data_IF_271614935492
#
_entry.id   IF_271614935492
#
_cell.length_a   1.000
_cell.length_b   1.000
_cell.length_c   1.000
_cell.angle_alpha   90.00
_cell.angle_beta   90.00
_cell.angle_gamma   90.00
#
_symmetry.space_group_name_H-M   'P 1'
#
loop_
_entity.id
_entity.type
_entity.pdbx_description
1 polymer ?
#
# COMPACT_ATOMS: atom_id res chain seq x y z
N UNK A 1 39.63 -16.07 -57.97
CA UNK A 1 38.03 -15.75 -57.88
C UNK A 1 37.81 -16.60 -57.35
N UNK A 2 36.84 -16.49 -55.88
CA UNK A 2 36.53 -17.87 -55.32
C UNK A 2 34.84 -17.00 -55.52
N UNK A 3 33.66 -17.76 -55.68
CA UNK A 3 32.60 -18.02 -55.57
C UNK A 3 32.22 -18.44 -54.61
N UNK A 4 31.44 -18.06 -53.52
CA UNK A 4 30.91 -18.67 -52.44
C UNK A 4 29.06 -18.42 -52.77
N UNK A 5 28.79 -19.86 -53.13
CA UNK A 5 27.20 -19.83 -53.40
C UNK A 5 26.25 -20.25 -51.91
N UNK A 6 25.89 -19.01 -51.62
CA UNK A 6 25.26 -18.70 -50.66
C UNK A 6 23.89 -19.44 -51.21
N UNK A 7 23.36 -20.64 -50.38
CA UNK A 7 22.08 -21.41 -50.38
C UNK A 7 20.80 -20.52 -49.95
N UNK A 8 19.84 -20.52 -50.37
CA UNK A 8 19.22 -19.72 -50.19
C UNK A 8 18.01 -20.47 -49.35
N UNK A 9 18.04 -21.83 -48.94
CA UNK A 9 17.10 -22.37 -48.14
C UNK A 9 16.86 -22.44 -46.47
N UNK A 10 18.71 -22.01 -46.13
CA UNK A 10 19.20 -21.40 -44.79
C UNK A 10 18.49 -20.42 -44.33
N UNK A 11 18.11 -19.68 -44.97
CA UNK A 11 17.76 -18.17 -44.51
C UNK A 11 16.08 -17.89 -43.75
N UNK A 12 15.39 -18.97 -44.36
CA UNK A 12 13.85 -19.37 -44.26
C UNK A 12 13.87 -20.08 -43.16
N UNK A 13 14.60 -20.43 -41.98
CA UNK A 13 14.46 -21.15 -40.87
C UNK A 13 15.02 -20.35 -39.85
N UNK A 14 15.94 -19.27 -39.74
CA UNK A 14 15.96 -18.78 -39.22
C UNK A 14 15.13 -17.56 -38.47
N UNK A 15 14.39 -16.95 -39.87
CA UNK A 15 13.11 -16.23 -39.53
C UNK A 15 11.94 -17.19 -38.86
N UNK A 16 11.49 -18.27 -38.85
CA UNK A 16 10.24 -18.90 -37.97
C UNK A 16 10.87 -18.49 -36.18
N UNK A 17 12.28 -18.90 -36.19
CA UNK A 17 12.26 -19.06 -34.66
C UNK A 17 12.23 -17.57 -33.64
N UNK A 18 11.97 -16.61 -34.41
CA UNK A 18 12.48 -15.38 -33.39
C UNK A 18 11.09 -14.87 -33.52
N UNK A 19 10.12 -15.02 -34.14
CA UNK A 19 8.39 -14.97 -33.65
C UNK A 19 7.47 -15.65 -32.49
N UNK A 20 7.94 -16.59 -32.24
CA UNK A 20 7.42 -17.13 -31.14
C UNK A 20 8.01 -16.58 -29.42
N UNK A 21 9.16 -15.72 -29.65
CA UNK A 21 9.34 -15.49 -28.16
C UNK A 21 8.79 -13.76 -27.82
N UNK A 22 7.95 -13.01 -28.31
CA UNK A 22 7.28 -12.19 -28.32
C UNK A 22 5.63 -12.69 -27.75
N UNK A 23 5.40 -13.48 -26.69
CA UNK A 23 3.79 -13.81 -26.31
C UNK A 23 3.70 -14.69 -25.05
N UNK A 24 4.62 -13.91 -24.02
CA UNK A 24 4.34 -14.65 -23.09
C UNK A 24 5.00 -13.49 -21.66
N UNK A 25 4.42 -12.21 -21.94
CA UNK A 25 5.07 -11.63 -20.30
C UNK A 25 4.08 -10.52 -20.06
N UNK A 26 2.81 -10.90 -20.14
CA UNK A 26 2.63 -10.48 -19.01
C UNK A 26 0.54 -11.58 -18.76
N UNK A 27 1.21 -12.30 -17.10
CA UNK A 27 -0.36 -12.74 -16.64
C UNK A 27 0.25 -12.87 -15.14
N UNK A 28 1.14 -12.20 -14.64
CA UNK A 28 0.97 -12.21 -12.63
C UNK A 28 0.44 -11.07 -11.86
N UNK A 29 -0.45 -10.01 -12.71
CA UNK A 29 -1.58 -9.39 -11.82
C UNK A 29 -2.80 -10.24 -11.12
N UNK A 30 -2.62 -11.21 -10.72
CA UNK A 30 -3.75 -11.96 -9.82
C UNK A 30 -2.97 -11.35 -8.22
N UNK A 31 -4.43 -10.13 -7.98
CA UNK A 31 -4.32 -9.93 -6.07
C UNK A 31 -3.93 -8.69 -6.03
N UNK A 32 -3.79 -7.84 -6.88
CA UNK A 32 -3.60 -6.40 -6.91
C UNK A 32 -4.80 -6.10 -6.28
N UNK A 33 -5.32 -5.24 -5.32
CA UNK A 33 -6.57 -4.54 -5.39
C UNK A 33 -6.14 -3.05 -5.69
N UNK A 34 -7.45 -2.75 -6.69
CA UNK A 34 -7.63 -1.06 -6.96
C UNK A 34 -7.86 -0.41 -6.31
N UNK A 35 -7.46 0.50 -5.91
CA UNK A 35 -8.05 1.53 -5.12
C UNK A 35 -9.11 2.85 -6.03
N UNK A 36 -10.75 2.44 -6.05
CA UNK A 36 -11.65 3.30 -6.37
C UNK A 36 -12.11 4.20 -5.36
N UNK A 37 -12.11 5.74 -5.96
CA UNK A 37 -12.47 6.91 -5.32
C UNK A 37 -14.20 6.61 -5.05
N UNK A 38 -14.56 7.10 -3.69
CA UNK A 38 -15.71 6.96 -3.30
C UNK A 38 -16.39 7.88 -2.52
N UNK A 39 -17.56 8.65 -2.65
CA UNK A 39 -18.14 9.65 -2.09
C UNK A 39 -18.03 9.41 -0.42
N UNK A 40 -18.61 7.95 -0.16
CA UNK A 40 -18.86 7.73 1.23
C UNK A 40 -18.31 6.22 1.44
N UNK A 41 -17.96 5.68 2.75
CA UNK A 41 -17.65 4.74 3.14
C UNK A 41 -18.26 4.17 4.77
N UNK A 42 -18.44 2.66 5.35
CA UNK A 42 -19.43 2.34 6.55
C UNK A 42 -18.86 3.13 7.52
N UNK A 43 -17.50 3.30 7.39
CA UNK A 43 -16.60 3.96 8.63
C UNK A 43 -16.41 5.98 8.65
N UNK A 44 -17.30 6.48 7.34
CA UNK A 44 -17.10 8.02 7.87
C UNK A 44 -18.10 8.21 8.77
N UNK A 45 -18.86 7.96 9.64
CA UNK A 45 -18.46 8.49 11.82
C UNK A 45 -17.74 8.43 12.19
N UNK A 46 -17.22 7.27 11.87
CA UNK A 46 -16.17 7.03 12.89
C UNK A 46 -14.80 7.68 12.74
N UNK A 47 -14.61 7.90 11.32
CA UNK A 47 -13.62 9.05 11.02
C UNK A 47 -13.79 10.36 11.12
N UNK A 48 -14.79 10.71 12.19
CA UNK A 48 -15.19 11.90 11.60
C UNK A 48 -14.23 12.81 13.23
N UNK A 49 -13.68 11.95 14.13
CA UNK A 49 -12.62 12.18 15.47
C UNK A 49 -11.34 12.79 14.32
N UNK A 50 -10.78 11.57 13.34
CA UNK A 50 -9.76 12.10 13.39
C UNK A 50 -9.66 12.98 11.77
N UNK A 51 -10.79 13.02 11.22
CA UNK A 51 -10.73 14.34 10.56
C UNK A 51 -10.27 15.27 10.25
N UNK A 52 -9.65 15.97 11.17
CA UNK A 52 -8.66 17.04 11.30
C UNK A 52 -7.29 16.45 10.91
N UNK A 53 -6.74 15.73 11.48
CA UNK A 53 -5.81 14.66 11.55
C UNK A 53 -5.28 14.56 10.00
N UNK A 54 -6.56 13.74 9.37
CA UNK A 54 -6.14 13.54 7.45
C UNK A 54 -6.06 14.48 6.86
N UNK A 55 -6.69 15.78 6.88
CA UNK A 55 -6.83 16.74 6.49
C UNK A 55 -5.72 17.78 6.50
N UNK A 56 -5.29 17.44 7.77
CA UNK A 56 -4.02 18.21 8.14
C UNK A 56 -2.47 17.94 7.06
N UNK A 57 -2.65 16.78 6.28
CA UNK A 57 -1.70 16.00 6.06
C UNK A 57 -1.41 16.62 4.30
N UNK A 58 -2.50 17.27 3.63
CA UNK A 58 -2.87 17.70 2.73
C UNK A 58 -1.41 19.35 3.00
N UNK A 59 -1.38 19.63 3.66
CA UNK A 59 -0.39 21.09 3.94
C UNK A 59 0.78 20.87 3.61
N UNK A 60 1.29 19.75 4.28
CA UNK A 60 2.57 19.63 4.30
C UNK A 60 3.47 19.09 3.02
N UNK A 61 2.03 18.65 2.11
CA UNK A 61 2.77 17.77 0.86
C UNK A 61 3.87 18.73 0.08
N UNK A 62 3.81 20.20 -0.01
CA UNK A 62 4.69 20.98 -1.05
C UNK A 62 6.25 20.87 -0.74
N UNK A 63 6.54 20.62 0.04
CA UNK A 63 8.11 19.60 0.80
C UNK A 63 8.25 18.42 0.13
N UNK A 64 9.34 18.79 -0.94
CA UNK A 64 10.13 17.70 -1.41
C UNK A 64 10.88 16.66 0.22
N UNK A 65 10.05 15.50 0.14
CA UNK A 65 10.24 14.89 1.30
C UNK A 65 11.81 14.08 1.36
N UNK A 66 12.67 13.73 2.05
CA UNK A 66 13.56 13.18 2.15
C UNK A 66 13.32 11.79 2.82
N UNK A 67 12.29 11.79 2.70
CA UNK A 67 12.08 10.54 3.52
C UNK A 67 12.61 9.32 3.22
N UNK A 68 13.43 8.74 4.28
CA UNK A 68 13.70 7.10 3.59
C UNK A 68 13.41 5.87 4.53
N UNK A 69 13.25 4.64 4.12
CA UNK A 69 12.28 3.55 4.66
C UNK A 69 13.28 3.63 5.90
N UNK A 70 14.12 3.72 6.44
CA UNK A 70 14.82 3.31 7.75
C UNK A 70 14.46 4.31 8.55
N UNK A 71 13.99 5.57 8.40
CA UNK A 71 13.12 6.48 9.14
C UNK A 71 11.74 6.05 9.27
N UNK A 72 11.09 5.34 8.60
CA UNK A 72 10.13 4.96 8.60
C UNK A 72 10.05 3.59 9.87
N UNK A 73 11.09 2.73 9.02
CA UNK A 73 11.44 1.56 10.30
C UNK A 73 11.65 2.22 11.71
N UNK A 74 12.22 2.88 11.86
CA UNK A 74 12.63 3.57 13.16
C UNK A 74 10.91 4.11 14.02
N UNK A 75 9.90 4.56 13.58
CA UNK A 75 9.00 5.13 13.67
C UNK A 75 7.67 3.55 13.95
N UNK A 76 8.00 2.81 12.86
CA UNK A 76 6.87 1.30 13.31
C UNK A 76 7.65 0.64 14.81
N UNK A 77 8.81 0.50 15.00
CA UNK A 77 9.63 0.02 16.01
C UNK A 77 8.87 1.08 17.05
N UNK A 78 9.14 2.21 16.84
CA UNK A 78 8.72 3.20 18.56
C UNK A 78 6.82 2.64 18.56
N UNK A 79 6.36 2.55 17.91
CA UNK A 79 4.66 2.85 17.65
C UNK A 79 4.54 1.48 18.29
N UNK A 80 5.20 -0.17 17.73
CA UNK A 80 5.05 -1.13 18.03
C UNK A 80 5.36 -1.64 19.41
N UNK A 81 6.44 -0.80 19.95
CA UNK A 81 6.51 -0.76 21.65
C UNK A 81 5.49 -0.47 22.81
N UNK A 82 4.78 0.45 21.99
CA UNK A 82 3.24 0.56 23.02
C UNK A 82 2.03 -0.50 22.53
N UNK A 83 2.31 -0.41 24.00
CA UNK A 83 1.19 -1.90 24.42
C UNK A 83 0.18 -2.47 23.61
N UNK A 84 -0.49 -3.24 23.21
CA UNK A 84 -1.92 -2.71 22.62
C UNK A 84 -2.43 -3.15 23.91
N UNK A 85 -3.84 -1.92 23.49
CA UNK A 85 -5.10 -1.74 23.67
C UNK A 85 -5.99 -1.68 23.19
N UNK A 86 -6.70 -2.45 22.84
CA UNK A 86 -8.53 -2.44 21.95
C UNK A 86 -9.46 -1.24 22.82
N UNK A 87 -9.43 -0.27 21.65
CA UNK A 87 -10.63 1.03 22.00
C UNK A 87 -11.44 1.03 20.89
N UNK A 88 -12.82 1.45 21.14
CA UNK A 88 -13.96 1.24 20.21
C UNK A 88 -13.46 2.52 19.16
N UNK A 89 -13.25 3.55 19.72
CA UNK A 89 -13.39 5.03 19.05
C UNK A 89 -11.53 4.83 18.35
N UNK A 90 -11.32 5.79 17.26
CA UNK A 90 -10.18 5.97 16.97
C UNK A 90 -9.28 7.18 17.61
N UNK A 91 -8.53 6.73 18.20
CA UNK A 91 -7.51 8.11 19.24
C UNK A 91 -7.17 8.33 18.03
N UNK A 92 -6.64 10.01 18.31
CA UNK A 92 -5.99 11.06 17.61
C UNK A 92 -4.23 10.64 18.03
N UNK A 93 -3.25 11.04 17.45
CA UNK A 93 -1.76 10.84 17.32
C UNK A 93 -1.44 11.52 19.05
N UNK A 94 -1.93 12.41 19.31
CA UNK A 94 -1.03 12.87 20.57
C UNK A 94 -2.29 11.47 21.64
N UNK A 95 -3.29 11.23 21.52
CA UNK A 95 -3.51 9.98 22.88
C UNK A 95 -2.49 9.08 22.70
N UNK A 96 -2.17 9.00 21.17
CA UNK A 96 -0.96 7.37 20.95
C UNK A 96 0.28 7.76 21.57
N UNK A 97 0.82 8.65 21.68
CA UNK A 97 2.29 9.56 22.48
C UNK A 97 1.94 9.74 23.39
N UNK A 98 0.90 9.63 24.27
CA UNK A 98 0.69 9.80 26.02
C UNK A 98 1.27 8.51 26.42
N UNK A 99 1.37 7.13 25.84
CA UNK A 99 2.12 6.14 26.39
C UNK A 99 1.34 5.39 26.60
N UNK A 100 -0.38 5.62 26.57
CA UNK A 100 -1.58 4.74 26.81
C UNK A 100 -0.87 3.64 25.90
N UNK A 101 -1.79 2.33 26.28
CA UNK A 101 -2.13 0.89 25.22
C UNK A 101 -3.35 1.85 24.16
N UNK A 102 -2.75 1.18 22.76
CA UNK A 102 -2.66 1.99 21.63
C UNK A 102 -3.50 0.50 20.76
N UNK A 103 -4.64 0.96 19.92
CA UNK A 103 -4.65 -0.89 19.00
C UNK A 103 -4.54 -0.15 17.52
N UNK A 104 -4.42 -1.06 16.55
CA UNK A 104 -3.70 -0.95 15.27
C UNK A 104 -3.97 0.47 14.26
N UNK A 105 -5.69 0.91 14.67
CA UNK A 105 -6.35 2.18 14.27
C UNK A 105 -5.50 3.24 14.70
N UNK A 106 -4.98 3.43 16.16
CA UNK A 106 -4.41 4.59 16.50
C UNK A 106 -2.92 4.67 16.48
N UNK A 107 -1.89 3.33 16.20
CA UNK A 107 -0.54 3.28 15.92
C UNK A 107 -0.86 3.60 14.10
N UNK A 108 -1.83 2.94 13.66
CA UNK A 108 -1.36 3.39 11.87
C UNK A 108 -2.27 4.90 11.44
N UNK A 109 -2.61 5.20 12.32
CA UNK A 109 -2.68 6.82 12.58
C UNK A 109 -1.74 8.03 12.57
N UNK A 110 -1.18 7.15 13.64
CA UNK A 110 0.09 8.30 14.13
C UNK A 110 1.07 8.14 12.87
N UNK A 111 1.28 6.68 12.52
CA UNK A 111 2.19 6.70 11.89
C UNK A 111 2.02 7.90 10.53
N UNK A 112 0.83 7.55 9.97
CA UNK A 112 0.12 8.53 8.76
C UNK A 112 0.42 9.77 9.03
N UNK A 113 -0.01 10.14 10.30
CA UNK A 113 0.59 11.74 10.65
C UNK A 113 2.23 11.91 10.40
N UNK A 114 2.71 11.44 10.82
CA UNK A 114 4.30 11.68 11.09
C UNK A 114 4.69 11.49 9.29
N UNK A 115 4.33 10.52 8.60
CA UNK A 115 4.89 10.26 7.13
C UNK A 115 4.17 11.83 6.87
N UNK A 116 3.20 12.28 6.90
CA UNK A 116 2.67 13.18 6.41
C UNK A 116 3.40 14.75 6.70
N UNK A 117 3.50 14.53 7.68
CA UNK A 117 4.35 15.99 8.21
C UNK A 117 5.73 15.79 7.82
N UNK A 118 6.27 14.76 7.32
CA UNK A 118 7.53 14.78 6.94
C UNK A 118 7.55 15.09 5.17
N UNK A 119 6.32 15.38 4.71
CA UNK A 119 6.09 15.57 3.15
C UNK A 119 6.29 14.33 2.39
N UNK A 120 6.24 12.71 3.18
CA UNK A 120 5.57 11.73 2.09
C UNK A 120 4.25 12.09 1.41
N UNK A 121 4.79 11.21 -0.14
CA UNK A 121 3.49 11.96 -0.49
C UNK A 121 3.01 9.98 -1.44
N UNK A 122 1.76 10.16 -2.00
CA UNK A 122 1.12 8.78 -1.85
C UNK A 122 0.92 7.86 -0.71
N UNK A 123 0.50 8.38 0.60
CA UNK A 123 0.23 7.47 1.34
C UNK A 123 -1.32 7.63 1.78
N UNK A 124 -1.38 6.20 2.55
CA UNK A 124 -2.63 6.26 2.32
C UNK A 124 -3.07 5.67 3.83
N UNK A 125 -3.88 6.40 4.38
CA UNK A 125 -4.79 5.00 6.08
C UNK A 125 -5.30 3.79 4.86
N UNK A 126 -4.76 2.20 5.75
CA UNK A 126 -5.95 1.25 5.04
C UNK A 126 -6.70 0.57 6.23
N UNK A 127 -8.02 0.93 6.23
CA UNK A 127 -8.70 -0.48 6.37
C UNK A 127 -8.82 -1.84 5.87
N UNK A 128 -9.05 -2.82 6.37
CA UNK A 128 -9.01 -4.15 5.69
C UNK A 128 -9.06 -5.36 6.51
N UNK A 129 -8.52 -6.18 6.18
CA UNK A 129 -8.16 -7.34 6.95
C UNK A 129 -7.13 -7.95 6.86
N UNK A 130 -6.38 -8.33 7.80
CA UNK A 130 -4.87 -9.18 7.96
C UNK A 130 -4.77 -10.19 7.00
N UNK A 131 -5.96 -11.04 7.66
CA UNK A 131 -5.44 -12.45 6.54
C UNK A 131 -7.02 -12.36 5.63
N UNK A 132 -7.68 -12.96 5.16
CA UNK A 132 -8.60 -14.02 4.66
C UNK A 132 -9.49 -14.09 5.66
N UNK A 133 -8.30 -14.79 6.47
CA UNK A 133 -9.70 -15.53 7.99
C UNK A 133 -10.06 -14.54 9.14
N UNK A 134 -9.31 -13.35 8.77
CA UNK A 134 -9.45 -12.40 10.09
C UNK A 134 -11.10 -11.68 10.17
N UNK A 135 -11.67 -12.34 11.56
CA UNK A 135 -13.46 -11.92 11.48
C UNK A 135 -13.16 -10.44 11.34
N UNK A 136 -12.13 -9.53 12.32
CA UNK A 136 -11.68 -8.15 12.37
C UNK A 136 -11.23 -7.88 11.73
N UNK A 137 -11.21 -6.35 11.32
CA UNK A 137 -10.61 -5.51 10.90
C UNK A 137 -9.46 -4.91 11.08
N UNK A 138 -8.37 -4.60 10.61
CA UNK A 138 -7.19 -4.14 11.11
C UNK A 138 -6.95 -3.15 9.92
N UNK A 139 -5.83 -2.27 10.67
CA UNK A 139 -5.45 -0.45 10.50
C UNK A 139 -4.22 -0.63 9.80
N UNK A 140 -3.87 -0.42 8.80
CA UNK A 140 -2.21 -0.53 8.49
C UNK A 140 -1.50 1.39 8.18
N UNK A 141 -0.77 1.33 7.23
CA UNK A 141 -0.49 2.22 6.30
C UNK A 141 0.25 2.00 4.53
N UNK A 142 -0.31 1.94 4.06
CA UNK A 142 0.35 2.07 2.44
C UNK A 142 1.19 3.18 2.16
N UNK A 143 2.55 2.77 1.51
CA UNK A 143 3.38 4.17 0.77
C UNK A 143 3.09 3.20 -0.43
N UNK A 144 3.04 4.32 -1.43
CA UNK A 144 3.71 4.00 -2.81
C UNK A 144 4.92 4.85 -3.11
N UNK A 145 6.11 4.39 -3.51
CA UNK A 145 7.15 5.16 -3.93
C UNK A 145 7.48 4.72 -5.17
N UNK A 146 8.70 4.88 -5.73
CA UNK A 146 9.29 4.58 -7.32
C UNK A 146 9.62 3.42 -6.91
N UNK A 147 9.95 2.91 -5.75
CA UNK A 147 10.54 1.36 -5.53
C UNK A 147 9.41 0.48 -5.38
N UNK A 148 7.98 1.38 -5.82
CA UNK A 148 6.63 -0.15 -5.48
C UNK A 148 5.76 0.25 -4.32
N UNK A 149 5.17 -0.30 -3.41
CA UNK A 149 4.02 -0.29 -2.75
C UNK A 149 4.42 -1.02 -1.37
N UNK A 150 4.71 -0.52 -0.24
CA UNK A 150 5.11 -1.12 1.04
C UNK A 150 3.81 -0.98 1.83
N UNK A 151 3.82 -1.61 2.97
CA UNK A 151 2.70 -2.05 3.84
C UNK A 151 3.61 -1.82 4.88
N UNK A 152 3.30 -0.63 5.77
CA UNK A 152 3.59 -0.33 7.09
C UNK A 152 2.73 -0.50 8.00
N UNK A 153 3.05 -1.67 8.89
CA UNK A 153 2.17 -1.60 10.18
C UNK A 153 2.78 -2.02 10.83
N UNK A 154 2.79 -1.20 12.25
CA UNK A 154 2.90 -0.93 13.15
C UNK A 154 2.70 -1.59 14.90
N UNK A 155 1.49 -2.47 14.45
CA UNK A 155 1.04 -3.30 14.87
C UNK A 155 1.57 -4.57 15.25
N UNK A 156 1.67 -5.21 14.02
CA UNK A 156 2.19 -6.69 13.62
C UNK A 156 3.86 -6.48 13.11
N UNK A 157 4.00 -5.52 12.54
CA UNK A 157 5.72 -5.65 11.74
C UNK A 157 6.62 -4.52 12.48
N UNK A 158 7.64 -4.63 12.53
CA UNK A 158 9.13 -4.14 12.91
C UNK A 158 9.22 -3.24 11.90
N UNK A 159 9.03 -3.16 10.52
CA UNK A 159 9.52 -2.14 9.22
C UNK A 159 8.70 -2.35 8.54
N UNK A 160 8.96 -1.68 7.51
CA UNK A 160 8.57 -1.55 6.13
C UNK A 160 8.36 -3.12 5.34
N UNK A 161 7.33 -3.66 4.89
CA UNK A 161 7.62 -4.78 4.01
C UNK A 161 6.79 -4.35 2.64
N UNK A 162 7.67 -4.98 1.22
CA UNK A 162 7.32 -4.62 0.02
C UNK A 162 5.98 -5.79 -0.24
N UNK A 163 4.91 -5.26 -0.62
CA UNK A 163 3.55 -5.41 -1.03
C UNK A 163 3.79 -6.44 -1.84
N UNK A 164 4.45 -6.50 -3.04
CA UNK A 164 4.76 -7.92 -3.99
C UNK A 164 5.64 -8.93 -3.09
N UNK A 165 5.96 -8.68 -1.67
CA UNK A 165 6.67 -9.89 -1.34
C UNK A 165 5.45 -10.38 -0.03
N UNK A 166 4.39 -9.94 0.28
CA UNK A 166 3.16 -10.56 0.55
C UNK A 166 2.31 -11.50 -0.05
N UNK A 167 1.97 -12.57 0.80
CA UNK A 167 1.22 -13.53 0.32
C UNK A 167 -0.28 -12.92 0.13
N UNK A 168 -0.56 -13.53 -0.98
CA UNK A 168 -2.01 -12.96 -1.41
C UNK A 168 -3.14 -13.32 -0.68
N UNK A 169 -3.20 -13.93 0.26
CA UNK A 169 -3.91 -14.04 1.09
C UNK A 169 -3.87 -13.21 2.81
N UNK A 170 -2.81 -11.85 2.35
CA UNK A 170 -2.05 -11.08 3.83
C UNK A 170 -2.71 -9.64 3.31
N UNK A 171 -3.24 -8.73 4.18
CA UNK A 171 -3.25 -7.66 4.23
C UNK A 171 -3.89 -7.11 3.16
N UNK A 172 -5.74 -7.39 3.31
CA UNK A 172 -6.66 -7.29 2.27
C UNK A 172 -7.11 -6.13 2.06
N UNK A 173 -6.91 -5.29 1.29
CA UNK A 173 -7.76 -4.13 1.73
C UNK A 173 -9.45 -3.91 1.36
N UNK A 174 -10.02 -2.62 2.42
CA UNK A 174 -11.26 -2.62 1.97
C UNK A 174 -11.88 -1.20 1.57
N UNK A 175 -11.09 -0.52 2.44
CA UNK A 175 -10.94 0.95 2.19
C UNK A 175 -9.75 1.65 2.60
N UNK A 176 -9.58 2.85 1.97
CA UNK A 176 -8.39 3.84 2.37
C UNK A 176 -8.60 5.09 2.50
N UNK A 177 -7.70 5.98 2.65
CA UNK A 177 -8.35 7.44 3.21
C UNK A 177 -6.56 7.94 2.92
N UNK A 178 -6.76 9.01 2.21
CA UNK A 178 -5.65 9.78 1.56
C UNK A 178 -6.10 11.50 1.85
N UNK A 179 -5.85 11.64 2.42
CA UNK A 179 -6.21 13.44 3.34
C UNK A 179 -8.10 13.67 3.13
N UNK A 180 -8.64 14.45 2.24
CA UNK A 180 -10.07 14.32 2.21
C UNK A 180 -10.87 13.33 1.14
N UNK A 181 -9.80 12.47 0.43
CA UNK A 181 -10.32 11.48 -0.55
C UNK A 181 -10.96 9.84 0.52
N UNK A 182 -11.40 9.00 -0.16
CA UNK A 182 -11.84 7.88 0.18
C UNK A 182 -11.61 7.00 -1.00
N UNK A 183 -11.59 5.82 -0.82
CA UNK A 183 -11.22 4.82 -1.52
C UNK A 183 -11.76 3.48 -1.15
N UNK A 184 -12.21 2.69 -2.25
CA UNK A 184 -12.85 1.38 -2.07
C UNK A 184 -11.85 0.29 -3.15
N UNK A 185 -11.36 -0.33 -2.04
CA UNK A 185 -10.49 -1.66 -2.54
C UNK A 185 -10.85 -2.02 -3.46
N UNK A 186 -11.08 -2.84 -4.24
CA UNK A 186 -11.66 -3.57 -5.79
C UNK A 186 -10.70 -4.11 -6.05
N UNK A 187 -10.75 -5.62 -6.50
CA UNK A 187 -10.03 -6.79 -7.07
C UNK A 187 -9.51 -6.78 -8.53
N UNK A 188 -8.46 -6.62 -8.91
CA UNK A 188 -7.97 -6.28 -10.52
C UNK A 188 -9.25 -6.62 -11.44
N UNK A 189 -9.48 -8.32 -10.96
CA UNK A 189 -10.20 -8.80 -11.81
C UNK A 189 -11.93 -8.49 -12.12
N UNK A 190 -12.23 -7.79 -11.14
CA UNK A 190 -13.42 -7.15 -11.46
C UNK A 190 -13.71 -5.62 -12.45
N UNK A 191 -12.37 -5.16 -12.72
CA UNK A 191 -12.30 -4.43 -13.23
C UNK A 191 -12.28 -3.99 -14.65
N UNK A 192 -11.61 -5.18 -14.90
CA UNK A 192 -11.32 -5.83 -16.80
C UNK A 192 -12.52 -6.08 -17.59
N UNK A 193 -13.49 -6.14 -16.54
CA UNK A 193 -14.87 -6.92 -16.76
C UNK A 193 -15.75 -5.40 -17.50
N UNK A 194 -15.52 -4.74 -17.06
CA UNK A 194 -16.28 -2.89 -17.47
C UNK A 194 -16.11 -2.20 -18.35
#
# INVERSE_FOLDING_TARGET
MIFVSINPFALKRFFLFFLAAIGFSCLTCFGQSIFVNVKNTPYDQQMARIRPVLLAANEFAQTRSDLTLGVVDLWIGDLRSIPYGFTREWKTPAETESGAPADCKAKALDLYQRMQASGARNVRLVIGRHTSRSRCTHAWVEWETEGGTYVLDPTLNWRAFPADRLGRNSYIPLYAYAGSKKFRATPVALVAQN
#
